data_IF_639611630596
#
_entry.id   IF_639611630596
#
_cell.length_a   1.000
_cell.length_b   1.000
_cell.length_c   1.000
_cell.angle_alpha   90.00
_cell.angle_beta   90.00
_cell.angle_gamma   90.00
#
_symmetry.space_group_name_H-M   'P 1'
#
loop_
_entity.id
_entity.type
_entity.pdbx_description
1 polymer ?
#
# COMPACT_ATOMS: atom_id res chain seq x y z
N UNK A 1 26.76 0.20 6.62
CA UNK A 1 25.42 -0.19 6.73
C UNK A 1 25.16 1.33 6.40
N UNK A 2 24.13 1.61 5.18
CA UNK A 2 23.74 2.62 4.85
C UNK A 2 22.10 2.80 5.15
N UNK A 3 21.89 4.49 5.77
CA UNK A 3 20.50 4.99 6.02
C UNK A 3 20.02 5.25 4.86
N UNK A 4 19.26 5.03 3.86
CA UNK A 4 18.69 6.07 2.50
C UNK A 4 17.92 6.76 2.74
N UNK A 5 17.73 7.81 1.44
CA UNK A 5 16.55 8.66 1.73
C UNK A 5 15.17 7.82 0.89
N UNK A 6 14.40 8.41 0.81
CA UNK A 6 13.30 7.58 -0.41
C UNK A 6 13.83 7.93 -1.73
N UNK A 7 14.47 8.70 -2.14
CA UNK A 7 14.97 9.06 -3.28
C UNK A 7 15.46 8.06 -4.03
N UNK A 8 16.20 6.61 -3.52
CA UNK A 8 16.19 5.64 -4.25
C UNK A 8 15.00 4.89 -4.60
N UNK A 9 14.01 5.26 -4.60
CA UNK A 9 12.59 4.73 -4.56
C UNK A 9 12.27 4.56 -6.63
N UNK A 10 12.86 3.25 -6.96
CA UNK A 10 12.40 3.16 -8.49
C UNK A 10 10.81 2.68 -9.26
N UNK A 11 10.26 2.28 -7.97
CA UNK A 11 8.70 1.83 -8.64
C UNK A 11 7.84 1.64 -7.71
N UNK A 12 6.67 1.76 -7.97
CA UNK A 12 5.16 2.07 -7.21
C UNK A 12 4.56 1.30 -8.29
N UNK A 13 4.15 -0.33 -8.44
CA UNK A 13 3.07 -0.46 -9.59
C UNK A 13 1.87 -1.17 -9.05
N UNK A 14 0.86 -0.67 -9.28
CA UNK A 14 -0.56 -1.35 -8.77
C UNK A 14 -1.30 -2.25 -9.90
N UNK A 15 -1.61 -3.41 -10.10
CA UNK A 15 -2.57 -3.69 -10.77
C UNK A 15 -3.50 -3.23 -11.58
N UNK A 16 -4.25 -3.02 -12.84
CA UNK A 16 -5.37 -2.23 -12.80
C UNK A 16 -6.16 -3.31 -12.98
N UNK A 17 -7.60 -3.01 -13.31
CA UNK A 17 -8.63 -4.05 -12.93
C UNK A 17 -8.37 -5.09 -13.99
N UNK A 18 -7.76 -5.14 -15.00
CA UNK A 18 -7.39 -6.71 -16.05
C UNK A 18 -6.15 -7.22 -15.49
N UNK A 19 -5.93 -6.85 -14.53
CA UNK A 19 -4.36 -7.60 -13.49
C UNK A 19 -3.54 -7.73 -14.33
N UNK A 20 -3.32 -6.28 -15.03
CA UNK A 20 -1.55 -5.58 -16.05
C UNK A 20 -1.10 -4.87 -14.62
N UNK A 21 -0.03 -5.18 -14.36
CA UNK A 21 0.88 -3.97 -13.20
C UNK A 21 1.08 -2.52 -14.16
N UNK A 22 0.85 -1.23 -13.21
CA UNK A 22 1.05 -0.15 -13.77
C UNK A 22 2.05 0.65 -12.60
N UNK A 23 3.01 1.07 -13.46
CA UNK A 23 3.76 2.18 -12.38
C UNK A 23 3.11 3.36 -12.12
N UNK A 24 2.60 3.77 -10.99
CA UNK A 24 2.26 5.19 -10.44
C UNK A 24 2.77 6.34 -10.09
N UNK A 25 4.32 5.72 -10.18
CA UNK A 25 5.56 6.70 -9.08
C UNK A 25 4.99 8.27 -9.12
N UNK A 26 5.12 8.45 -10.91
CA UNK A 26 5.20 9.82 -11.27
C UNK A 26 4.10 10.77 -10.67
N UNK A 27 3.31 10.10 -10.68
CA UNK A 27 1.57 10.74 -9.65
C UNK A 27 1.30 10.58 -8.16
N UNK A 28 2.31 9.87 -7.93
CA UNK A 28 2.45 9.63 -6.31
C UNK A 28 3.13 10.53 -5.88
N UNK A 29 2.39 11.11 -4.37
CA UNK A 29 3.34 11.86 -3.66
C UNK A 29 3.64 11.72 -2.32
N UNK A 30 3.24 10.52 -1.43
CA UNK A 30 3.21 9.83 -0.37
C UNK A 30 2.82 8.81 -0.58
N UNK A 31 3.30 7.89 0.35
CA UNK A 31 2.87 6.54 0.65
C UNK A 31 3.53 5.76 1.54
N UNK A 32 2.59 5.65 2.85
CA UNK A 32 2.75 4.52 4.10
C UNK A 32 2.14 3.59 3.85
N UNK A 33 2.94 2.43 4.45
CA UNK A 33 2.52 1.28 5.40
C UNK A 33 2.96 0.67 6.56
N UNK A 34 2.43 -0.43 6.93
CA UNK A 34 2.82 -0.76 7.88
C UNK A 34 2.46 -2.31 8.12
N UNK A 35 3.43 -3.03 8.89
CA UNK A 35 3.37 -4.90 8.20
C UNK A 35 3.17 -5.33 10.24
N UNK A 36 1.52 -4.97 10.64
CA UNK A 36 1.34 -5.04 12.35
C UNK A 36 1.26 -6.92 12.46
N UNK A 37 1.86 -7.03 13.55
CA UNK A 37 1.35 -8.23 14.13
C UNK A 37 0.88 -8.34 15.10
N UNK A 38 0.02 -9.18 15.92
CA UNK A 38 -0.90 -8.95 16.88
C UNK A 38 -0.14 -9.94 18.25
N UNK A 39 -0.48 -9.45 19.20
CA UNK A 39 1.00 -10.50 20.73
C UNK A 39 -0.07 -10.82 21.49
N UNK A 40 -0.22 -11.96 21.71
CA UNK A 40 -0.88 -12.34 22.84
C UNK A 40 -0.08 -13.01 23.81
N UNK A 41 -0.34 -12.63 25.11
CA UNK A 41 0.18 -13.03 26.78
C UNK A 41 -0.15 -14.26 26.99
N UNK A 42 1.04 -15.53 26.79
CA UNK A 42 0.73 -16.43 27.18
C UNK A 42 1.74 -16.91 28.46
N UNK A 43 1.96 -15.76 29.38
CA UNK A 43 3.03 -16.64 30.75
C UNK A 43 2.01 -16.98 31.25
N UNK A 44 2.69 -17.89 31.70
CA UNK A 44 1.93 -19.10 33.06
C UNK A 44 2.72 -18.36 34.08
N UNK A 45 1.41 -19.37 35.29
CA UNK A 45 2.13 -19.48 36.54
C UNK A 45 3.60 -18.89 37.13
N UNK A 46 3.91 -20.07 37.00
CA UNK A 46 5.64 -20.66 37.17
C UNK A 46 6.99 -19.98 36.28
N UNK A 47 6.41 -18.78 35.60
CA UNK A 47 7.48 -18.16 35.02
C UNK A 47 7.37 -16.42 35.42
N UNK A 48 9.11 -16.29 35.57
CA UNK A 48 9.51 -15.27 36.20
C UNK A 48 9.31 -14.04 35.11
N UNK A 49 9.19 -13.89 33.71
CA UNK A 49 9.01 -13.43 32.53
C UNK A 49 8.07 -13.32 31.65
N UNK A 50 7.62 -12.52 31.00
CA UNK A 50 6.53 -12.30 30.26
C UNK A 50 6.62 -13.17 29.15
N UNK A 51 5.85 -14.47 28.97
CA UNK A 51 6.17 -14.52 27.58
C UNK A 51 5.04 -14.51 26.64
N UNK A 52 5.19 -13.90 25.20
CA UNK A 52 4.33 -13.82 24.36
C UNK A 52 4.64 -14.43 22.77
N UNK A 53 3.14 -14.56 22.24
CA UNK A 53 2.82 -15.33 20.87
C UNK A 53 2.53 -14.33 20.15
N UNK A 54 3.06 -14.61 18.72
CA UNK A 54 3.43 -13.41 17.51
C UNK A 54 1.39 -14.03 16.76
N UNK A 55 0.98 -13.19 16.38
CA UNK A 55 -0.20 -13.75 16.04
C UNK A 55 0.14 -13.15 14.50
N UNK A 56 -1.08 -13.57 13.49
CA UNK A 56 -0.65 -13.15 12.02
C UNK A 56 -0.63 -12.01 11.79
N UNK A 57 0.36 -11.60 10.98
CA UNK A 57 0.53 -10.70 10.13
C UNK A 57 -0.20 -9.84 9.29
N UNK A 58 -0.02 -8.59 9.06
CA UNK A 58 -1.25 -7.79 8.14
C UNK A 58 -0.08 -7.01 7.10
N UNK A 59 -1.47 -6.36 6.70
CA UNK A 59 -0.30 -4.96 5.46
C UNK A 59 -0.94 -4.32 5.47
N UNK A 60 -0.96 -2.72 5.57
CA UNK A 60 -2.33 -1.94 5.16
C UNK A 60 -1.03 -0.83 5.43
N UNK A 61 -1.80 -0.03 4.31
CA UNK A 61 -1.32 1.73 3.90
C UNK A 61 -2.40 2.91 3.20
N UNK A 62 -1.94 3.54 2.94
CA UNK A 62 -2.55 4.45 2.03
C UNK A 62 -0.90 5.30 1.08
N UNK A 63 -1.90 5.26 -0.42
CA UNK A 63 -1.18 5.89 -1.06
C UNK A 63 -1.80 7.34 -1.50
N UNK A 64 -0.89 8.48 -1.92
CA UNK A 64 -1.62 9.65 -1.79
C UNK A 64 -0.75 10.41 -3.46
N UNK A 65 -1.52 10.81 -4.05
CA UNK A 65 -0.80 11.76 -4.84
C UNK A 65 -1.54 13.08 -5.51
N UNK A 66 -1.27 13.24 -7.16
CA UNK A 66 -1.92 14.21 -7.56
C UNK A 66 -2.87 13.65 -8.88
N UNK A 67 -3.74 14.13 -8.98
CA UNK A 67 -4.71 13.58 -10.51
C UNK A 67 -3.94 13.63 -11.44
N UNK A 68 -3.94 12.56 -12.13
CA UNK A 68 -3.29 12.17 -13.47
C UNK A 68 -4.18 11.46 -14.21
N UNK A 69 -4.92 11.75 -15.33
CA UNK A 69 -5.60 11.03 -16.46
C UNK A 69 -4.86 10.63 -17.56
N UNK A 70 -3.44 10.35 -17.27
CA UNK A 70 -2.99 9.43 -18.74
C UNK A 70 -2.91 8.46 -18.88
N UNK A 71 -2.61 7.54 -19.74
CA UNK A 71 -3.10 6.53 -19.95
C UNK A 71 -2.35 5.48 -19.40
N UNK A 72 -2.52 4.72 -18.46
CA UNK A 72 -2.52 3.36 -17.64
C UNK A 72 -1.45 4.38 -16.51
N UNK A 73 -1.88 5.30 -16.09
CA UNK A 73 -1.31 6.01 -14.52
C UNK A 73 -2.39 5.97 -13.55
N UNK A 74 -2.55 6.84 -12.24
CA UNK A 74 -3.08 6.59 -11.40
C UNK A 74 -4.50 6.73 -11.20
N UNK A 75 -5.04 7.71 -12.50
CA UNK A 75 -6.41 7.84 -12.51
C UNK A 75 -7.24 5.89 -13.39
N UNK A 76 -6.47 5.90 -14.33
CA UNK A 76 -6.67 4.56 -14.74
C UNK A 76 -6.83 3.56 -14.11
N UNK A 77 -5.67 3.37 -13.42
CA UNK A 77 -5.90 2.31 -12.32
C UNK A 77 -7.08 1.98 -11.42
N UNK A 78 -7.30 3.38 -10.69
CA UNK A 78 -8.09 3.46 -9.41
C UNK A 78 -9.35 3.88 -9.77
N UNK A 79 -9.82 4.30 -10.86
CA UNK A 79 -11.31 4.73 -11.27
C UNK A 79 -11.85 3.08 -11.22
N UNK A 80 -11.34 2.23 -11.63
CA UNK A 80 -12.61 0.55 -11.50
C UNK A 80 -12.50 0.65 -9.89
N UNK A 81 -11.77 1.00 -9.12
CA UNK A 81 -11.63 0.84 -7.09
C UNK A 81 -13.12 0.52 -6.78
N UNK A 82 -14.19 1.16 -7.45
CA UNK A 82 -15.50 1.48 -7.04
C UNK A 82 -16.43 0.05 -7.11
N UNK A 83 -16.05 -0.64 -8.68
CA UNK A 83 -16.84 -0.80 -9.63
C UNK A 83 -16.38 -2.37 -9.53
N UNK A 84 -15.29 -2.65 -9.39
CA UNK A 84 -14.72 -4.10 -9.89
C UNK A 84 -14.24 -4.73 -8.73
N UNK A 85 -14.62 -6.14 -8.48
CA UNK A 85 -13.96 -6.57 -7.07
C UNK A 85 -13.14 -7.46 -7.61
N UNK A 86 -11.54 -7.23 -7.80
CA UNK A 86 -10.84 -7.90 -7.63
C UNK A 86 -9.48 -7.47 -6.41
N UNK A 87 -8.88 -8.66 -6.27
CA UNK A 87 -7.80 -8.20 -5.74
C UNK A 87 -6.13 -7.27 -6.77
N UNK A 88 -5.67 -6.93 -6.10
CA UNK A 88 -4.04 -6.00 -7.11
C UNK A 88 -2.63 -6.41 -6.51
N UNK A 89 -1.74 -6.97 -7.08
CA UNK A 89 -0.76 -6.90 -6.95
C UNK A 89 -0.29 -5.87 -6.46
N UNK A 90 0.03 -5.28 -5.37
CA UNK A 90 1.13 -3.82 -5.30
C UNK A 90 2.62 -4.19 -5.21
N UNK A 91 3.61 -3.65 -6.45
CA UNK A 91 5.17 -3.43 -6.30
C UNK A 91 5.18 -2.77 -5.66
N UNK A 92 6.70 -2.08 -4.31
CA UNK A 92 7.61 -1.05 -4.01
C UNK A 92 8.74 -1.65 -4.43
N UNK A 93 9.31 -0.67 -5.05
CA UNK A 93 11.13 -1.24 -5.05
C UNK A 93 11.91 0.11 -4.95
N UNK A 94 12.46 0.00 -3.98
CA UNK A 94 13.35 1.00 -2.95
C UNK A 94 14.84 0.31 -2.92
N UNK A 95 16.19 1.33 -3.75
CA UNK A 95 17.43 0.55 -3.66
C UNK A 95 17.68 -0.50 -3.86
N UNK A 96 16.63 -1.50 -4.99
CA UNK A 96 16.73 -2.88 -5.53
C UNK A 96 16.14 -3.72 -4.70
N UNK A 97 15.46 -3.41 -3.65
CA UNK A 97 14.40 -4.16 -2.60
C UNK A 97 13.01 -4.10 -2.77
N UNK A 98 12.69 -5.41 -3.04
CA UNK A 98 11.01 -5.36 -3.84
C UNK A 98 10.27 -5.78 -2.82
N UNK A 99 9.09 -4.99 -2.30
CA UNK A 99 8.08 -5.48 -1.42
C UNK A 99 6.64 -5.87 -2.22
N UNK A 100 6.49 -6.66 -3.04
CA UNK A 100 5.36 -7.08 -3.39
C UNK A 100 4.43 -8.22 -2.70
N UNK A 101 2.84 -7.63 -2.35
CA UNK A 101 1.99 -8.27 -1.90
C UNK A 101 0.56 -8.18 -2.80
N UNK A 102 -0.63 -9.13 -2.59
CA UNK A 102 -1.83 -9.00 -2.86
C UNK A 102 -2.59 -7.71 -2.24
N UNK A 103 -2.80 -7.26 -2.70
CA UNK A 103 -3.92 -6.35 -1.67
C UNK A 103 -5.02 -5.65 -2.29
N UNK A 104 -6.45 -5.44 -1.74
CA UNK A 104 -7.58 -4.91 -1.89
C UNK A 104 -7.12 -3.13 -1.54
N UNK A 105 -7.98 -2.58 -2.39
CA UNK A 105 -8.42 -1.30 -2.51
C UNK A 105 -9.12 -0.71 -2.31
N UNK A 106 -9.76 -0.22 -0.75
CA UNK A 106 -11.07 -0.08 -0.42
C UNK A 106 -11.67 1.30 -1.06
N UNK A 107 -11.20 2.32 -1.25
CA UNK A 107 -11.46 3.47 -2.05
C UNK A 107 -10.54 4.18 -3.06
N UNK A 108 -11.32 5.18 -3.68
CA UNK A 108 -10.36 6.13 -4.36
C UNK A 108 -10.93 7.39 -3.99
N UNK A 109 -10.32 7.96 -2.80
CA UNK A 109 -10.74 9.48 -2.29
C UNK A 109 -10.33 10.52 -3.23
N UNK A 110 -11.27 11.19 -3.67
CA UNK A 110 -10.28 12.18 -3.89
C UNK A 110 -10.59 14.05 -3.88
N UNK A 111 -9.92 14.95 -3.54
CA UNK A 111 -10.31 16.39 -3.06
C UNK A 111 -9.48 17.38 -4.17
N UNK A 112 -10.42 18.37 -4.49
CA UNK A 112 -9.82 18.90 -5.17
C UNK A 112 -10.04 20.44 -3.87
N UNK A 113 -8.79 21.03 -3.95
CA UNK A 113 -8.63 22.19 -2.90
C UNK A 113 -9.16 23.45 -3.41
N UNK A 114 -9.25 24.41 -2.79
CA UNK A 114 -9.93 25.80 -3.05
C UNK A 114 -8.73 26.28 -3.69
N UNK A 115 -7.79 26.18 -3.26
CA UNK A 115 -6.64 27.00 -4.63
C UNK A 115 -5.99 26.12 -5.56
N UNK A 116 -7.00 25.06 -6.01
CA UNK A 116 -6.94 24.39 -7.30
C UNK A 116 -6.48 23.17 -7.28
N UNK A 117 -5.66 22.78 -6.90
CA UNK A 117 -5.54 21.43 -6.91
C UNK A 117 -5.90 20.09 -6.44
N UNK A 118 -6.08 19.18 -7.28
CA UNK A 118 -6.76 17.71 -7.15
C UNK A 118 -6.10 17.10 -7.20
N UNK A 119 -6.39 16.30 -5.86
CA UNK A 119 -5.69 14.99 -5.23
C UNK A 119 -6.36 13.74 -5.15
N UNK A 120 -5.66 12.44 -5.05
CA UNK A 120 -6.20 11.33 -4.67
C UNK A 120 -5.96 10.95 -3.55
N UNK A 121 -6.40 10.06 -2.33
CA UNK A 121 -5.60 9.33 -1.44
C UNK A 121 -6.23 8.02 -1.59
N UNK A 122 -5.59 6.20 -1.72
CA UNK A 122 -5.94 5.54 -2.03
C UNK A 122 -5.61 4.27 -0.92
N UNK A 123 -6.75 3.84 0.47
CA UNK A 123 -6.11 3.25 1.55
C UNK A 123 -6.28 1.65 1.29
N UNK A 124 -5.14 0.99 1.79
CA UNK A 124 -4.95 -0.14 0.64
C UNK A 124 -4.50 -1.50 2.30
N UNK A 125 -5.03 -2.75 1.89
CA UNK A 125 -5.17 -3.64 3.00
C UNK A 125 -5.03 -4.87 2.06
N UNK A 126 -3.99 -6.00 3.15
CA UNK A 126 -3.58 -7.21 2.62
C UNK A 126 -4.89 -7.77 2.27
N UNK A 127 -5.00 -8.62 0.98
CA UNK A 127 -6.00 -8.84 0.72
C UNK A 127 -6.07 -11.15 0.46
N UNK A 128 -4.28 -11.00 0.44
CA UNK A 128 -4.18 -12.61 0.70
C UNK A 128 -3.20 -12.97 1.78
N UNK A 129 -3.20 -13.65 2.66
CA UNK A 129 -2.48 -14.12 3.88
C UNK A 129 -1.10 -14.61 3.65
N UNK A 130 -1.38 -15.24 2.71
CA UNK A 130 0.14 -16.44 2.40
C UNK A 130 0.98 -15.81 2.06
#
# INVERSE_FOLDING_TARGET
MAIESGLGWTTFSVDDSGGTARDIRASTFNLDWTMPRGVQDITALSQSAMARLLLLADFSGTAAGGFDDGANLAHAVFKTVSSTSVNRTMSIVVSGQTLNNEVILTDYAQTRAQSGEFTWSVPFQLADGT
#
